data_IF_519853526880
#
_entry.id   IF_519853526880
#
_cell.length_a   1.000
_cell.length_b   1.000
_cell.length_c   1.000
_cell.angle_alpha   90.00
_cell.angle_beta   90.00
_cell.angle_gamma   90.00
#
_symmetry.space_group_name_H-M   'P 1'
#
loop_
_entity.id
_entity.type
_entity.pdbx_description
1 polymer ?
#
# COMPACT_ATOMS: atom_id res chain seq x y z
N UNK A 1 34.70 33.78 11.83
CA UNK A 1 33.68 33.19 12.75
C UNK A 1 32.51 32.53 12.00
N UNK A 2 31.67 31.80 12.74
CA UNK A 2 30.54 31.08 12.15
C UNK A 2 29.19 31.06 12.90
N UNK A 3 28.14 30.65 12.18
CA UNK A 3 26.74 30.50 12.65
C UNK A 3 25.85 31.74 12.59
N UNK A 4 24.54 31.51 12.38
CA UNK A 4 23.54 32.59 12.29
C UNK A 4 22.20 32.17 12.89
N UNK A 5 21.38 33.14 13.29
CA UNK A 5 20.07 32.85 13.88
C UNK A 5 19.00 33.18 12.85
N UNK A 6 17.84 32.52 12.91
CA UNK A 6 16.79 32.79 11.91
C UNK A 6 15.36 33.10 12.37
N UNK A 7 14.87 32.42 13.40
CA UNK A 7 13.50 32.65 13.85
C UNK A 7 12.71 31.40 13.52
N UNK A 8 12.36 31.25 12.24
CA UNK A 8 11.65 30.06 11.78
C UNK A 8 12.81 29.06 11.64
N UNK A 9 12.62 27.98 10.90
CA UNK A 9 13.69 26.98 10.70
C UNK A 9 14.13 26.26 11.96
N UNK A 10 15.12 25.38 11.83
CA UNK A 10 15.59 24.63 12.98
C UNK A 10 17.06 24.25 13.02
N UNK A 11 17.33 23.31 13.92
CA UNK A 11 18.65 22.74 14.16
C UNK A 11 19.89 23.60 13.98
N UNK A 12 19.70 24.85 13.57
CA UNK A 12 20.83 25.74 13.31
C UNK A 12 21.72 25.11 12.24
N UNK A 13 21.66 23.77 12.22
CA UNK A 13 22.40 22.88 11.33
C UNK A 13 23.75 22.65 11.98
N UNK A 14 24.49 23.73 12.16
CA UNK A 14 25.80 23.62 12.78
C UNK A 14 25.65 23.98 14.25
N UNK A 15 24.49 23.68 14.82
CA UNK A 15 24.35 23.97 16.23
C UNK A 15 25.31 23.01 16.91
N UNK A 16 25.16 22.87 18.21
CA UNK A 16 26.04 22.00 18.97
C UNK A 16 27.42 22.65 18.93
N UNK A 17 27.44 23.93 19.25
CA UNK A 17 28.69 24.65 19.33
C UNK A 17 28.94 24.42 20.80
N UNK A 18 27.92 23.86 21.45
CA UNK A 18 27.92 23.57 22.88
C UNK A 18 27.69 22.09 23.21
N UNK A 19 28.71 21.45 23.79
CA UNK A 19 28.69 20.04 24.20
C UNK A 19 30.10 19.51 23.95
N UNK A 20 30.88 20.37 23.31
CA UNK A 20 32.28 20.12 22.98
C UNK A 20 32.80 21.51 22.67
N UNK A 21 32.85 22.37 23.70
CA UNK A 21 33.31 23.75 23.57
C UNK A 21 34.52 23.88 22.68
N UNK A 22 34.77 25.10 22.21
CA UNK A 22 35.90 25.33 21.32
C UNK A 22 35.69 24.61 20.00
N UNK A 23 34.67 23.76 19.94
CA UNK A 23 34.40 22.99 18.72
C UNK A 23 33.03 23.23 18.08
N UNK A 24 33.05 23.73 16.84
CA UNK A 24 31.82 23.96 16.09
C UNK A 24 31.55 22.60 15.44
N UNK A 25 30.48 21.93 15.84
CA UNK A 25 30.25 20.63 15.25
C UNK A 25 29.55 20.55 13.90
N UNK A 26 28.41 21.20 13.71
CA UNK A 26 27.75 21.12 12.40
C UNK A 26 27.08 19.76 12.16
N UNK A 27 25.84 19.66 12.62
CA UNK A 27 25.02 18.45 12.51
C UNK A 27 24.86 17.91 11.08
N UNK A 28 24.55 16.62 10.97
CA UNK A 28 24.33 15.98 9.68
C UNK A 28 22.85 16.04 9.31
N UNK A 29 22.51 15.55 8.13
CA UNK A 29 21.13 15.58 7.67
C UNK A 29 20.60 14.20 7.30
N UNK A 30 19.59 13.74 8.04
CA UNK A 30 19.00 12.42 7.80
C UNK A 30 17.59 12.53 7.21
N UNK A 31 17.19 11.50 6.48
CA UNK A 31 15.87 11.50 5.90
C UNK A 31 14.97 10.54 6.65
N UNK A 32 13.92 11.07 7.27
CA UNK A 32 12.99 10.24 8.00
C UNK A 32 11.99 9.50 7.11
N UNK A 33 10.75 9.45 7.57
CA UNK A 33 9.68 8.76 6.85
C UNK A 33 9.20 9.41 5.56
N UNK A 34 9.56 8.81 4.43
CA UNK A 34 9.14 9.34 3.15
C UNK A 34 10.17 10.24 2.53
N UNK A 35 11.38 10.21 3.07
CA UNK A 35 12.44 11.05 2.55
C UNK A 35 13.73 10.28 2.32
N UNK A 36 14.53 10.79 1.39
CA UNK A 36 15.81 10.21 1.06
C UNK A 36 16.82 11.34 0.87
N UNK A 37 17.90 11.29 1.64
CA UNK A 37 18.94 12.27 1.50
C UNK A 37 20.08 11.48 0.86
N UNK A 38 20.32 11.76 -0.41
CA UNK A 38 21.36 11.08 -1.16
C UNK A 38 22.61 11.94 -1.12
N UNK A 39 23.75 11.32 -0.86
CA UNK A 39 25.00 12.07 -0.79
C UNK A 39 25.80 12.20 -2.08
N UNK A 40 25.46 13.20 -2.87
CA UNK A 40 26.22 13.46 -4.08
C UNK A 40 27.31 14.34 -3.48
N UNK A 41 28.56 13.98 -3.71
CA UNK A 41 29.66 14.75 -3.15
C UNK A 41 29.47 16.25 -3.12
N UNK A 42 29.07 16.80 -4.25
CA UNK A 42 28.88 18.24 -4.35
C UNK A 42 27.87 18.81 -3.35
N UNK A 43 26.77 18.09 -3.16
CA UNK A 43 25.68 18.51 -2.26
C UNK A 43 24.77 17.34 -1.87
N UNK A 44 24.08 17.45 -0.74
CA UNK A 44 23.17 16.38 -0.32
C UNK A 44 21.79 16.63 -0.92
N UNK A 45 21.22 15.61 -1.55
CA UNK A 45 19.91 15.74 -2.18
C UNK A 45 18.75 15.20 -1.35
N UNK A 46 17.79 16.07 -1.08
CA UNK A 46 16.60 15.70 -0.32
C UNK A 46 15.53 15.31 -1.34
N UNK A 47 15.18 14.03 -1.32
CA UNK A 47 14.18 13.48 -2.23
C UNK A 47 13.04 12.91 -1.39
N UNK A 48 11.83 12.96 -1.93
CA UNK A 48 10.66 12.45 -1.23
C UNK A 48 10.02 11.29 -1.98
N UNK A 49 9.32 10.45 -1.23
CA UNK A 49 8.64 9.29 -1.79
C UNK A 49 7.79 8.70 -0.69
N UNK A 50 6.99 7.68 -0.99
CA UNK A 50 6.16 7.09 0.04
C UNK A 50 6.94 6.03 0.79
N UNK A 51 6.50 5.76 2.00
CA UNK A 51 7.17 4.78 2.83
C UNK A 51 6.96 3.36 2.33
N UNK A 52 5.70 3.00 2.12
CA UNK A 52 5.40 1.65 1.68
C UNK A 52 4.30 1.58 0.63
N UNK A 53 4.43 0.61 -0.27
CA UNK A 53 3.46 0.41 -1.33
C UNK A 53 3.67 -0.96 -1.95
N UNK A 54 2.58 -1.61 -2.32
CA UNK A 54 2.63 -2.93 -2.94
C UNK A 54 1.56 -2.99 -4.02
N UNK A 55 1.94 -3.43 -5.21
CA UNK A 55 1.00 -3.53 -6.33
C UNK A 55 1.03 -4.94 -6.93
N UNK A 56 -0.08 -5.65 -6.83
CA UNK A 56 -0.17 -7.03 -7.31
C UNK A 56 -1.07 -7.26 -8.51
N UNK A 57 -0.69 -8.24 -9.32
CA UNK A 57 -1.47 -8.66 -10.48
C UNK A 57 -1.90 -10.05 -10.00
N UNK A 58 -3.19 -10.33 -10.03
CA UNK A 58 -3.67 -11.59 -9.52
C UNK A 58 -4.50 -12.33 -10.54
N UNK A 59 -3.98 -13.45 -11.02
CA UNK A 59 -4.68 -14.28 -11.99
C UNK A 59 -4.47 -15.76 -11.66
N UNK A 60 -5.09 -16.62 -12.47
CA UNK A 60 -5.02 -18.07 -12.32
C UNK A 60 -3.67 -18.59 -12.78
N UNK A 61 -2.62 -17.81 -12.57
CA UNK A 61 -1.27 -18.18 -12.98
C UNK A 61 -0.28 -17.38 -12.14
N UNK A 62 -0.82 -16.75 -11.10
CA UNK A 62 -0.06 -15.96 -10.16
C UNK A 62 -0.82 -16.07 -8.86
N UNK A 63 -0.80 -17.28 -8.30
CA UNK A 63 -1.42 -17.59 -7.02
C UNK A 63 -2.93 -17.59 -6.88
N UNK A 64 -3.65 -17.45 -7.98
CA UNK A 64 -5.10 -17.41 -7.87
C UNK A 64 -5.84 -18.73 -8.02
N UNK A 65 -7.08 -18.79 -7.50
CA UNK A 65 -7.92 -19.99 -7.56
C UNK A 65 -8.30 -20.20 -9.01
N UNK A 66 -8.24 -21.45 -9.48
CA UNK A 66 -8.56 -21.77 -10.88
C UNK A 66 -9.91 -21.17 -11.27
N UNK A 67 -10.83 -21.10 -10.31
CA UNK A 67 -12.14 -20.50 -10.56
C UNK A 67 -12.67 -19.78 -9.34
N UNK A 68 -13.06 -18.52 -9.52
CA UNK A 68 -13.62 -17.74 -8.43
C UNK A 68 -15.09 -18.16 -8.46
N UNK A 69 -15.53 -18.87 -7.42
CA UNK A 69 -16.90 -19.35 -7.34
C UNK A 69 -17.96 -18.26 -7.42
N UNK A 70 -19.01 -18.50 -8.20
CA UNK A 70 -20.08 -17.53 -8.38
C UNK A 70 -20.71 -17.11 -7.06
N UNK A 71 -21.37 -15.96 -7.11
CA UNK A 71 -22.06 -15.36 -5.97
C UNK A 71 -21.59 -15.78 -4.58
N UNK A 72 -20.44 -15.27 -4.15
CA UNK A 72 -19.88 -15.58 -2.84
C UNK A 72 -18.48 -14.96 -2.72
N UNK A 73 -18.11 -14.51 -1.53
CA UNK A 73 -16.81 -13.89 -1.34
C UNK A 73 -15.93 -14.62 -0.32
N UNK A 74 -14.82 -15.18 -0.80
CA UNK A 74 -13.86 -15.91 0.03
C UNK A 74 -12.56 -15.11 -0.02
N UNK A 75 -12.08 -14.60 1.11
CA UNK A 75 -10.85 -13.81 1.11
C UNK A 75 -9.73 -14.48 0.28
N UNK A 76 -9.10 -13.66 -0.56
CA UNK A 76 -8.02 -14.11 -1.44
C UNK A 76 -6.69 -14.38 -0.75
N UNK A 77 -6.01 -15.44 -1.19
CA UNK A 77 -4.69 -15.79 -0.68
C UNK A 77 -3.76 -15.14 -1.69
N UNK A 78 -3.01 -14.14 -1.27
CA UNK A 78 -2.15 -13.42 -2.18
C UNK A 78 -0.69 -13.69 -1.93
N UNK A 79 -0.39 -14.83 -1.33
CA UNK A 79 1.00 -15.18 -1.07
C UNK A 79 1.68 -15.46 -2.40
N UNK A 80 0.91 -15.97 -3.37
CA UNK A 80 1.46 -16.27 -4.68
C UNK A 80 1.20 -15.27 -5.80
N UNK A 81 0.47 -14.19 -5.51
CA UNK A 81 0.18 -13.19 -6.53
C UNK A 81 1.49 -12.74 -7.17
N UNK A 82 1.43 -11.76 -8.07
CA UNK A 82 2.63 -11.28 -8.73
C UNK A 82 2.91 -9.84 -8.32
N UNK A 83 4.11 -9.57 -7.79
CA UNK A 83 4.46 -8.21 -7.36
C UNK A 83 4.89 -7.30 -8.52
N UNK A 84 3.94 -6.54 -9.05
CA UNK A 84 4.23 -5.64 -10.15
C UNK A 84 5.19 -4.55 -9.70
N UNK A 85 4.97 -4.04 -8.49
CA UNK A 85 5.79 -2.98 -7.91
C UNK A 85 5.62 -2.96 -6.40
N UNK A 86 6.64 -2.50 -5.70
CA UNK A 86 6.57 -2.40 -4.25
C UNK A 86 7.57 -1.35 -3.83
N UNK A 87 7.35 -0.79 -2.65
CA UNK A 87 8.20 0.26 -2.09
C UNK A 87 8.25 0.06 -0.58
N UNK A 88 9.43 -0.27 -0.06
CA UNK A 88 9.57 -0.46 1.37
C UNK A 88 9.22 -1.87 1.81
N UNK A 89 9.25 -2.11 3.12
CA UNK A 89 8.94 -3.42 3.66
C UNK A 89 7.66 -3.40 4.49
N UNK A 90 7.03 -2.24 4.57
CA UNK A 90 5.81 -2.12 5.34
C UNK A 90 4.66 -2.97 4.83
N UNK A 91 4.48 -3.02 3.51
CA UNK A 91 3.40 -3.79 2.90
C UNK A 91 3.90 -5.06 2.20
N UNK A 92 3.51 -6.21 2.74
CA UNK A 92 3.91 -7.50 2.22
C UNK A 92 2.72 -8.42 1.93
N UNK A 93 2.79 -9.21 0.85
CA UNK A 93 1.69 -10.11 0.54
C UNK A 93 1.77 -11.37 1.39
N UNK A 94 0.62 -11.87 1.82
CA UNK A 94 0.56 -13.08 2.63
C UNK A 94 -0.64 -13.89 2.19
N UNK A 95 -0.90 -15.00 2.89
CA UNK A 95 -2.01 -15.89 2.56
C UNK A 95 -3.38 -15.36 2.96
N UNK A 96 -3.38 -14.25 3.71
CA UNK A 96 -4.62 -13.62 4.16
C UNK A 96 -4.82 -12.25 3.50
N UNK A 97 -3.82 -11.79 2.75
CA UNK A 97 -3.90 -10.50 2.08
C UNK A 97 -2.57 -9.74 2.08
N UNK A 98 -2.63 -8.46 2.37
CA UNK A 98 -1.44 -7.63 2.45
C UNK A 98 -1.30 -7.29 3.94
N UNK A 99 -0.17 -7.67 4.51
CA UNK A 99 0.10 -7.45 5.92
C UNK A 99 0.80 -6.13 6.12
N UNK A 100 0.48 -5.46 7.22
CA UNK A 100 1.09 -4.18 7.56
C UNK A 100 1.98 -4.47 8.76
N UNK A 101 3.18 -3.91 8.76
CA UNK A 101 4.11 -4.15 9.85
C UNK A 101 3.86 -3.29 11.09
N UNK A 102 4.62 -3.56 12.14
CA UNK A 102 4.51 -2.81 13.38
C UNK A 102 4.79 -1.35 13.11
N UNK A 103 4.21 -0.49 13.95
CA UNK A 103 4.39 0.95 13.81
C UNK A 103 4.06 1.50 12.44
N UNK A 104 3.21 0.80 11.70
CA UNK A 104 2.85 1.26 10.36
C UNK A 104 1.45 1.84 10.27
N UNK A 105 0.88 2.17 11.43
CA UNK A 105 -0.45 2.75 11.47
C UNK A 105 -0.40 4.02 10.65
N UNK A 106 -1.46 4.26 9.88
CA UNK A 106 -1.50 5.45 9.04
C UNK A 106 -2.59 5.34 8.00
N UNK A 107 -2.63 6.31 7.09
CA UNK A 107 -3.63 6.32 6.04
C UNK A 107 -3.16 5.53 4.83
N UNK A 108 -4.05 4.73 4.27
CA UNK A 108 -3.74 3.91 3.12
C UNK A 108 -4.67 4.12 1.93
N UNK A 109 -4.08 4.25 0.74
CA UNK A 109 -4.83 4.43 -0.49
C UNK A 109 -4.86 3.06 -1.16
N UNK A 110 -6.03 2.42 -1.17
CA UNK A 110 -6.19 1.08 -1.72
C UNK A 110 -7.08 0.98 -2.95
N UNK A 111 -6.68 0.15 -3.90
CA UNK A 111 -7.46 -0.06 -5.12
C UNK A 111 -7.38 -1.51 -5.55
N UNK A 112 -8.53 -2.14 -5.77
CA UNK A 112 -8.58 -3.51 -6.27
C UNK A 112 -9.47 -3.47 -7.50
N UNK A 113 -8.95 -3.94 -8.62
CA UNK A 113 -9.71 -3.95 -9.87
C UNK A 113 -9.85 -5.36 -10.41
N UNK A 114 -10.83 -5.57 -11.27
CA UNK A 114 -11.00 -6.87 -11.89
C UNK A 114 -11.45 -6.70 -13.33
N UNK A 115 -11.16 -7.70 -14.14
CA UNK A 115 -11.52 -7.70 -15.54
C UNK A 115 -11.60 -9.16 -15.91
N UNK A 116 -12.77 -9.59 -16.36
CA UNK A 116 -12.97 -10.97 -16.76
C UNK A 116 -13.89 -10.97 -17.97
N UNK A 117 -13.34 -10.53 -19.09
CA UNK A 117 -14.08 -10.42 -20.33
C UNK A 117 -15.20 -11.42 -20.63
N UNK A 118 -14.91 -12.71 -20.50
CA UNK A 118 -15.91 -13.73 -20.79
C UNK A 118 -17.20 -13.70 -19.98
N UNK A 119 -17.27 -12.87 -18.94
CA UNK A 119 -18.47 -12.77 -18.11
C UNK A 119 -18.93 -11.32 -18.06
N UNK A 120 -19.97 -11.03 -18.84
CA UNK A 120 -20.51 -9.68 -18.96
C UNK A 120 -21.90 -9.49 -18.37
N UNK A 121 -22.34 -10.44 -17.56
CA UNK A 121 -23.68 -10.34 -16.97
C UNK A 121 -23.65 -10.32 -15.46
N UNK A 122 -24.75 -9.89 -14.85
CA UNK A 122 -24.85 -9.82 -13.41
C UNK A 122 -23.97 -8.71 -12.89
N UNK A 123 -23.81 -8.63 -11.58
CA UNK A 123 -22.95 -7.60 -11.01
C UNK A 123 -21.66 -8.19 -10.44
N UNK A 124 -20.60 -7.38 -10.46
CA UNK A 124 -19.34 -7.81 -9.90
C UNK A 124 -19.34 -7.30 -8.46
N UNK A 125 -19.14 -8.22 -7.52
CA UNK A 125 -19.13 -7.88 -6.11
C UNK A 125 -17.68 -7.76 -5.67
N UNK A 126 -17.32 -6.63 -5.06
CA UNK A 126 -15.95 -6.42 -4.60
C UNK A 126 -15.88 -6.13 -3.09
N UNK A 127 -14.80 -6.56 -2.45
CA UNK A 127 -14.69 -6.36 -1.02
C UNK A 127 -13.29 -6.35 -0.42
N UNK A 128 -13.00 -5.27 0.28
CA UNK A 128 -11.73 -5.05 0.97
C UNK A 128 -12.10 -4.99 2.45
N UNK A 129 -11.32 -5.66 3.29
CA UNK A 129 -11.58 -5.62 4.72
C UNK A 129 -10.33 -5.31 5.50
N UNK A 130 -10.53 -4.82 6.71
CA UNK A 130 -9.44 -4.50 7.61
C UNK A 130 -9.96 -4.39 9.04
N UNK A 131 -9.71 -5.41 9.85
CA UNK A 131 -10.16 -5.39 11.22
C UNK A 131 -11.65 -5.68 11.27
N UNK A 132 -12.38 -4.85 12.01
CA UNK A 132 -13.83 -5.00 12.14
C UNK A 132 -14.54 -4.39 10.96
N UNK A 133 -13.91 -3.38 10.36
CA UNK A 133 -14.49 -2.67 9.23
C UNK A 133 -14.24 -3.29 7.85
N UNK A 134 -15.31 -3.40 7.06
CA UNK A 134 -15.21 -3.96 5.72
C UNK A 134 -15.94 -3.07 4.72
N UNK A 135 -15.30 -2.83 3.58
CA UNK A 135 -15.86 -1.96 2.56
C UNK A 135 -16.27 -2.72 1.29
N UNK A 136 -17.45 -2.38 0.77
CA UNK A 136 -17.98 -3.05 -0.42
C UNK A 136 -18.48 -2.16 -1.56
N UNK A 137 -18.78 -2.80 -2.69
CA UNK A 137 -19.31 -2.13 -3.88
C UNK A 137 -19.65 -3.15 -4.96
N UNK A 138 -20.83 -2.99 -5.56
CA UNK A 138 -21.28 -3.89 -6.62
C UNK A 138 -21.14 -3.17 -7.96
N UNK A 139 -20.59 -3.86 -8.94
CA UNK A 139 -20.41 -3.26 -10.24
C UNK A 139 -21.15 -3.99 -11.35
N UNK A 140 -22.25 -3.40 -11.85
CA UNK A 140 -23.05 -3.99 -12.91
C UNK A 140 -22.20 -4.31 -14.14
N UNK A 141 -22.32 -5.53 -14.65
CA UNK A 141 -21.54 -5.96 -15.81
C UNK A 141 -22.05 -5.49 -17.16
N UNK A 142 -21.49 -6.07 -18.21
CA UNK A 142 -21.83 -5.77 -19.60
C UNK A 142 -20.56 -6.06 -20.35
N UNK A 143 -20.66 -6.28 -21.66
CA UNK A 143 -19.46 -6.56 -22.43
C UNK A 143 -18.52 -5.35 -22.40
N UNK A 144 -19.08 -4.15 -22.42
CA UNK A 144 -18.28 -2.93 -22.36
C UNK A 144 -17.58 -2.74 -21.00
N UNK A 145 -18.25 -3.17 -19.93
CA UNK A 145 -17.69 -3.07 -18.59
C UNK A 145 -17.77 -4.45 -17.95
N UNK A 146 -16.92 -5.35 -18.43
CA UNK A 146 -16.87 -6.71 -17.93
C UNK A 146 -15.89 -6.78 -16.77
N UNK A 147 -16.17 -6.01 -15.72
CA UNK A 147 -15.29 -6.00 -14.57
C UNK A 147 -15.80 -5.12 -13.44
N UNK A 148 -14.91 -4.76 -12.53
CA UNK A 148 -15.29 -3.94 -11.40
C UNK A 148 -14.09 -3.28 -10.77
N UNK A 149 -14.34 -2.30 -9.91
CA UNK A 149 -13.27 -1.56 -9.26
C UNK A 149 -13.71 -1.09 -7.88
N UNK A 150 -12.77 -1.07 -6.94
CA UNK A 150 -13.08 -0.55 -5.62
C UNK A 150 -11.82 0.17 -5.14
N UNK A 151 -11.92 1.48 -5.00
CA UNK A 151 -10.79 2.28 -4.57
C UNK A 151 -11.14 2.81 -3.18
N UNK A 152 -10.15 2.88 -2.30
CA UNK A 152 -10.39 3.32 -0.93
C UNK A 152 -9.24 4.09 -0.32
N UNK A 153 -9.58 5.04 0.53
CA UNK A 153 -8.61 5.83 1.27
C UNK A 153 -9.10 5.62 2.69
N UNK A 154 -8.39 4.80 3.44
CA UNK A 154 -8.82 4.52 4.79
C UNK A 154 -7.73 4.70 5.83
N UNK A 155 -8.13 4.76 7.08
CA UNK A 155 -7.15 4.87 8.14
C UNK A 155 -7.02 3.45 8.72
N UNK A 156 -5.79 2.96 8.76
CA UNK A 156 -5.52 1.64 9.28
C UNK A 156 -4.80 1.78 10.60
N UNK A 157 -5.38 1.23 11.65
CA UNK A 157 -4.72 1.26 12.94
C UNK A 157 -3.98 -0.07 13.01
N UNK A 158 -2.67 -0.02 13.18
CA UNK A 158 -1.89 -1.25 13.25
C UNK A 158 -1.53 -1.57 14.70
N UNK A 159 -2.28 -2.50 15.27
CA UNK A 159 -2.11 -2.96 16.65
C UNK A 159 -0.73 -3.57 16.88
N UNK A 160 -0.20 -4.22 15.86
CA UNK A 160 1.10 -4.85 16.03
C UNK A 160 0.86 -6.33 16.17
N UNK A 161 -0.40 -6.72 15.94
CA UNK A 161 -0.83 -8.11 15.99
C UNK A 161 -0.90 -8.59 14.54
N UNK A 162 0.19 -9.18 14.09
CA UNK A 162 0.32 -9.68 12.73
C UNK A 162 -0.91 -10.22 11.99
N UNK A 163 -1.83 -10.90 12.68
CA UNK A 163 -3.00 -11.46 11.99
C UNK A 163 -4.23 -10.56 11.95
N UNK A 164 -4.11 -9.36 12.50
CA UNK A 164 -5.21 -8.42 12.49
C UNK A 164 -4.77 -7.21 11.68
N UNK A 165 -3.46 -7.07 11.52
CA UNK A 165 -2.92 -5.96 10.77
C UNK A 165 -2.78 -6.42 9.34
N UNK A 166 -3.89 -6.88 8.78
CA UNK A 166 -3.90 -7.36 7.41
C UNK A 166 -5.11 -6.90 6.58
N UNK A 167 -4.85 -6.46 5.35
CA UNK A 167 -5.90 -6.05 4.43
C UNK A 167 -6.30 -7.33 3.68
N UNK A 168 -7.53 -7.80 3.88
CA UNK A 168 -7.97 -9.01 3.19
C UNK A 168 -8.69 -8.55 1.95
N UNK A 169 -8.67 -9.35 0.89
CA UNK A 169 -9.34 -8.97 -0.36
C UNK A 169 -10.27 -10.04 -0.92
N UNK A 170 -11.27 -9.62 -1.69
CA UNK A 170 -12.21 -10.58 -2.27
C UNK A 170 -13.21 -9.99 -3.26
N UNK A 171 -13.48 -10.72 -4.33
CA UNK A 171 -14.42 -10.28 -5.35
C UNK A 171 -14.98 -11.49 -6.10
N UNK A 172 -16.04 -11.26 -6.88
CA UNK A 172 -16.69 -12.30 -7.67
C UNK A 172 -17.83 -11.67 -8.46
N UNK A 173 -18.57 -12.51 -9.20
CA UNK A 173 -19.74 -12.07 -9.97
C UNK A 173 -20.91 -12.71 -9.23
N UNK A 174 -22.05 -12.05 -9.17
CA UNK A 174 -23.17 -12.65 -8.45
C UNK A 174 -23.90 -13.76 -9.21
N UNK A 175 -23.56 -13.95 -10.48
CA UNK A 175 -24.25 -14.97 -11.25
C UNK A 175 -23.43 -15.82 -12.20
N UNK A 176 -22.13 -15.96 -11.94
CA UNK A 176 -21.24 -16.76 -12.77
C UNK A 176 -19.88 -16.86 -12.12
N UNK A 177 -19.11 -17.88 -12.47
CA UNK A 177 -17.78 -18.08 -11.91
C UNK A 177 -16.73 -17.39 -12.77
N UNK A 178 -15.65 -16.93 -12.14
CA UNK A 178 -14.56 -16.25 -12.86
C UNK A 178 -13.32 -17.15 -12.95
N UNK A 179 -12.96 -17.51 -14.18
CA UNK A 179 -11.80 -18.36 -14.42
C UNK A 179 -11.03 -17.87 -15.63
N UNK A 180 -11.16 -16.59 -15.95
CA UNK A 180 -10.45 -16.02 -17.09
C UNK A 180 -10.20 -14.55 -16.73
N UNK A 181 -10.06 -14.34 -15.43
CA UNK A 181 -9.89 -13.04 -14.81
C UNK A 181 -8.47 -12.52 -14.60
N UNK A 182 -8.35 -11.20 -14.57
CA UNK A 182 -7.11 -10.49 -14.32
C UNK A 182 -7.46 -9.56 -13.16
N UNK A 183 -6.79 -9.72 -12.02
CA UNK A 183 -7.06 -8.89 -10.85
C UNK A 183 -5.85 -8.04 -10.51
N UNK A 184 -6.11 -6.86 -9.97
CA UNK A 184 -5.03 -5.96 -9.59
C UNK A 184 -5.35 -5.36 -8.23
N UNK A 185 -4.38 -5.45 -7.34
CA UNK A 185 -4.53 -4.95 -5.99
C UNK A 185 -3.32 -4.08 -5.67
N UNK A 186 -3.56 -2.81 -5.35
CA UNK A 186 -2.47 -1.92 -5.01
C UNK A 186 -2.79 -1.24 -3.70
N UNK A 187 -1.83 -1.22 -2.80
CA UNK A 187 -2.01 -0.58 -1.52
C UNK A 187 -0.85 0.39 -1.34
N UNK A 188 -1.13 1.57 -0.81
CA UNK A 188 -0.07 2.56 -0.60
C UNK A 188 -0.32 3.36 0.66
N UNK A 189 0.71 3.49 1.48
CA UNK A 189 0.60 4.27 2.69
C UNK A 189 1.04 5.69 2.36
N UNK A 190 0.16 6.67 2.50
CA UNK A 190 0.56 8.03 2.18
C UNK A 190 0.91 8.91 3.39
N UNK A 191 0.65 8.41 4.60
CA UNK A 191 0.95 9.17 5.82
C UNK A 191 0.83 8.31 7.08
#
# INVERSE_FOLDING_TARGET
>A
VVVEDSGASFGESLLDTTSEPGKILVKRISGGSGITVTDYGDQVEIEASVTDALSLMYSTSTGGPASIAANALTDFDLSGALTVNSVGTGLTKSAAGIQLAAGKSGLYQITMTVKNNTVTTGNYLLRVKYGSSDFVVACPASSLTAGGTISLLIYCNVLGVVSLDVLKFSLCNDGAALSNYIINITAAKIN
#
